data_IF_401307820060
#
_entry.id   IF_401307820060
#
_cell.length_a   1.000
_cell.length_b   1.000
_cell.length_c   1.000
_cell.angle_alpha   90.00
_cell.angle_beta   90.00
_cell.angle_gamma   90.00
#
_symmetry.space_group_name_H-M   'P 1'
#
loop_
_entity.id
_entity.type
_entity.pdbx_description
1 polymer ?
#
# COMPACT_ATOMS: atom_id res chain seq x y z
N UNK A 1 4.99 -23.87 -26.27
CA UNK A 1 4.95 -23.26 -25.28
C UNK A 1 5.53 -24.48 -24.54
N UNK A 2 6.51 -24.93 -23.95
CA UNK A 2 7.38 -25.99 -23.35
C UNK A 2 6.66 -26.35 -21.61
N UNK A 3 5.57 -27.37 -21.70
CA UNK A 3 5.78 -27.68 -20.07
C UNK A 3 6.67 -27.50 -18.86
N UNK A 4 8.40 -27.59 -19.28
CA UNK A 4 9.16 -27.06 -17.96
C UNK A 4 9.13 -25.43 -17.77
N UNK A 5 8.76 -24.88 -18.75
CA UNK A 5 8.80 -23.14 -18.28
C UNK A 5 7.85 -22.90 -17.70
N UNK A 6 6.07 -23.49 -17.90
CA UNK A 6 5.47 -22.96 -17.05
C UNK A 6 5.29 -23.55 -15.58
N UNK A 7 6.27 -24.75 -15.45
CA UNK A 7 6.60 -25.57 -14.05
C UNK A 7 7.65 -24.31 -13.05
N UNK A 8 8.11 -23.80 -14.41
CA UNK A 8 9.46 -23.16 -13.13
C UNK A 8 8.79 -21.84 -12.89
N UNK A 9 8.24 -21.29 -14.07
CA UNK A 9 7.07 -19.47 -13.65
C UNK A 9 6.43 -20.21 -12.56
N UNK A 10 5.45 -21.40 -12.28
CA UNK A 10 4.25 -21.54 -11.57
C UNK A 10 4.88 -21.60 -10.44
N UNK A 11 6.16 -21.68 -9.97
CA UNK A 11 6.92 -21.96 -9.14
C UNK A 11 7.65 -20.56 -8.24
N UNK A 12 7.83 -19.93 -8.91
CA UNK A 12 8.67 -18.85 -8.86
C UNK A 12 7.55 -17.53 -8.13
N UNK A 13 6.49 -17.91 -8.71
CA UNK A 13 5.50 -17.01 -8.62
C UNK A 13 4.55 -17.16 -7.23
N UNK A 14 4.68 -18.58 -6.82
CA UNK A 14 4.57 -19.01 -5.21
C UNK A 14 5.45 -19.09 -4.85
N UNK A 15 6.77 -19.01 -4.74
CA UNK A 15 7.79 -18.42 -3.67
C UNK A 15 7.76 -17.04 -3.35
N UNK A 16 7.56 -16.11 -4.40
CA UNK A 16 7.07 -14.52 -4.27
C UNK A 16 6.29 -14.88 -3.67
N UNK A 17 4.90 -14.90 -3.70
CA UNK A 17 3.38 -14.70 -2.48
C UNK A 17 4.02 -14.88 -1.20
N UNK A 18 4.86 -16.62 -1.05
CA UNK A 18 5.50 -16.93 0.00
C UNK A 18 6.31 -15.99 0.81
N UNK A 19 6.66 -14.91 0.01
CA UNK A 19 7.58 -13.85 0.93
C UNK A 19 6.82 -13.01 1.14
N UNK A 20 6.01 -12.37 0.27
CA UNK A 20 5.02 -11.67 0.48
C UNK A 20 3.75 -11.43 1.56
N UNK A 21 3.55 -12.49 2.19
CA UNK A 21 2.70 -13.50 3.15
C UNK A 21 3.44 -13.25 3.94
N UNK A 22 5.27 -13.58 3.67
CA UNK A 22 5.74 -13.66 5.41
C UNK A 22 6.04 -12.07 5.93
N UNK A 23 6.14 -11.10 4.75
CA UNK A 23 6.33 -9.72 5.16
C UNK A 23 5.44 -9.46 6.03
N UNK A 24 4.01 -9.30 5.40
CA UNK A 24 2.79 -8.65 6.08
C UNK A 24 2.26 -9.53 7.57
N UNK A 25 2.95 -11.02 7.72
CA UNK A 25 3.38 -10.93 9.41
C UNK A 25 4.45 -10.40 9.78
N UNK A 26 5.11 -9.95 9.63
CA UNK A 26 6.55 -9.17 10.26
C UNK A 26 5.51 -7.64 10.51
N UNK A 27 4.80 -7.34 9.61
CA UNK A 27 3.97 -5.96 9.78
C UNK A 27 2.83 -6.20 10.68
N UNK A 28 2.04 -7.31 10.73
CA UNK A 28 1.11 -7.63 11.91
C UNK A 28 2.12 -7.49 13.26
N UNK A 29 3.08 -8.41 13.38
CA UNK A 29 3.60 -8.29 14.83
C UNK A 29 4.25 -7.06 15.28
N UNK A 30 4.34 -5.86 14.39
CA UNK A 30 4.95 -4.79 14.38
C UNK A 30 3.59 -3.91 15.33
N UNK A 31 2.98 -3.92 13.96
CA UNK A 31 1.56 -2.94 14.07
C UNK A 31 0.71 -3.21 15.32
N UNK A 32 0.46 -4.59 15.39
CA UNK A 32 -0.65 -5.23 16.80
C UNK A 32 0.20 -5.61 17.66
N UNK A 33 1.61 -5.56 17.65
CA UNK A 33 2.26 -5.91 19.22
C UNK A 33 2.38 -7.41 19.66
N UNK A 34 1.97 -8.28 18.93
CA UNK A 34 1.72 -9.24 18.51
C UNK A 34 2.60 -10.12 18.91
N UNK A 35 3.34 -10.83 19.65
CA UNK A 35 3.91 -11.96 20.43
C UNK A 35 3.65 -13.46 19.81
N UNK A 36 2.09 -13.96 19.14
CA UNK A 36 2.09 -15.18 19.02
C UNK A 36 2.18 -15.33 17.47
N UNK A 37 3.23 -15.97 17.60
CA UNK A 37 3.90 -16.21 15.60
C UNK A 37 3.35 -17.58 15.44
N UNK A 38 2.04 -18.01 15.94
CA UNK A 38 1.36 -19.21 15.98
C UNK A 38 -0.24 -18.89 14.92
N UNK A 39 -0.87 -17.85 16.07
CA UNK A 39 -2.32 -17.49 15.62
C UNK A 39 -2.44 -16.24 15.27
N UNK A 40 -2.98 -16.27 14.82
CA UNK A 40 -3.76 -14.72 13.61
C UNK A 40 -5.54 -14.17 14.11
N UNK A 41 -5.56 -13.32 14.56
CA UNK A 41 -6.93 -12.65 14.65
C UNK A 41 -8.08 -12.35 13.50
N UNK A 42 -9.21 -12.06 13.29
CA UNK A 42 -9.94 -11.57 12.86
C UNK A 42 -9.44 -9.81 11.97
N UNK A 43 -8.76 -9.02 12.73
CA UNK A 43 -8.26 -8.06 12.56
C UNK A 43 -6.50 -8.11 11.95
N UNK A 44 -6.07 -8.84 12.09
CA UNK A 44 -4.57 -9.21 11.61
C UNK A 44 -4.59 -9.80 10.29
N UNK A 45 -6.05 -10.73 10.02
CA UNK A 45 -6.42 -11.18 8.89
C UNK A 45 -6.25 -10.68 8.08
N UNK A 46 -7.42 -9.19 8.24
CA UNK A 46 -7.54 -8.22 7.27
C UNK A 46 -6.65 -7.40 6.72
N UNK A 47 -6.04 -7.12 8.20
CA UNK A 47 -4.80 -6.32 7.86
C UNK A 47 -3.25 -7.01 6.27
N UNK A 48 -3.76 -8.46 6.64
CA UNK A 48 -2.55 -9.38 6.35
C UNK A 48 -3.58 -9.37 4.33
N UNK A 49 -4.29 -9.34 4.22
CA UNK A 49 -5.47 -9.71 3.22
C UNK A 49 -5.68 -7.72 2.47
N UNK A 50 -5.33 -6.84 3.37
CA UNK A 50 -4.99 -5.33 3.10
C UNK A 50 -3.69 -5.10 2.33
N UNK A 51 -2.52 -5.68 2.81
CA UNK A 51 -1.22 -5.64 2.54
C UNK A 51 -1.13 -6.28 0.88
N UNK A 52 -1.52 -7.75 0.65
CA UNK A 52 -1.84 -8.21 -0.38
C UNK A 52 -2.50 -7.90 -1.30
N UNK A 53 -3.76 -6.66 -1.11
CA UNK A 53 -4.09 -6.01 -2.12
C UNK A 53 -3.79 -4.88 -2.42
N UNK A 54 -2.80 -4.64 -1.83
CA UNK A 54 -1.91 -3.17 -2.09
C UNK A 54 -0.58 -4.03 -3.35
N UNK A 55 -0.52 -5.59 -3.40
CA UNK A 55 0.79 -6.01 -4.06
C UNK A 55 -0.14 -6.04 -5.65
N UNK A 56 -1.45 -7.22 -5.20
CA UNK A 56 -2.05 -7.85 -6.09
C UNK A 56 -3.14 -7.26 -6.71
N UNK A 57 -2.78 -7.30 -8.43
CA UNK A 57 -4.15 -7.50 -9.08
C UNK A 57 -5.76 -7.70 -8.79
N UNK A 58 -6.59 -7.25 -7.83
CA UNK A 58 -7.76 -8.05 -7.61
C UNK A 58 -8.69 -7.09 -7.69
N UNK A 59 -9.82 -7.57 -8.83
CA UNK A 59 -11.10 -6.75 -9.10
C UNK A 59 -12.06 -6.36 -7.65
N UNK A 60 -12.97 -5.60 -7.95
CA UNK A 60 -13.75 -5.48 -6.82
C UNK A 60 -14.70 -6.35 -6.48
N UNK A 61 -14.85 -7.42 -7.22
CA UNK A 61 -15.99 -8.64 -6.94
C UNK A 61 -15.23 -9.18 -6.19
N UNK A 62 -14.55 -9.82 -6.36
CA UNK A 62 -13.30 -11.11 -6.03
C UNK A 62 -12.60 -10.34 -5.09
N UNK A 63 -12.36 -9.26 -4.54
CA UNK A 63 -11.89 -8.57 -3.11
C UNK A 63 -13.30 -8.86 -1.96
N UNK A 64 -14.27 -8.64 -2.40
CA UNK A 64 -15.39 -8.89 -1.64
C UNK A 64 -15.56 -9.82 -1.06
N UNK A 65 -15.53 -11.21 -2.25
CA UNK A 65 -15.72 -13.06 -1.96
C UNK A 65 -14.50 -12.88 -1.18
N UNK A 66 -13.32 -12.23 -0.71
CA UNK A 66 -12.21 -13.02 0.04
C UNK A 66 -12.75 -12.20 1.05
N UNK A 67 -12.94 -11.40 1.37
CA UNK A 67 -13.51 -10.43 2.37
C UNK A 67 -14.24 -10.88 3.21
N UNK A 68 -15.64 -11.44 2.49
CA UNK A 68 -16.74 -12.03 3.14
C UNK A 68 -16.22 -13.45 3.67
N UNK A 69 -15.42 -14.42 2.75
CA UNK A 69 -14.90 -15.93 3.24
C UNK A 69 -14.12 -15.09 4.25
N UNK A 70 -13.67 -14.70 4.87
CA UNK A 70 -12.49 -14.20 6.24
C UNK A 70 -13.58 -13.97 6.87
N UNK A 71 -14.57 -13.34 6.83
CA UNK A 71 -16.00 -13.14 7.77
C UNK A 71 -16.71 -14.28 7.62
N UNK A 72 -16.42 -15.11 7.01
CA UNK A 72 -16.88 -16.21 7.32
C UNK A 72 -16.04 -17.74 7.96
N UNK A 73 -15.19 -17.41 8.61
CA UNK A 73 -14.28 -18.39 9.00
C UNK A 73 -14.60 -18.19 10.51
N UNK A 74 -15.08 -19.12 10.91
CA UNK A 74 -15.52 -19.01 12.05
C UNK A 74 -14.07 -19.44 13.32
N UNK A 75 -14.33 -18.16 14.13
CA UNK A 75 -13.35 -17.67 14.70
C UNK A 75 -14.23 -18.44 16.65
N UNK A 76 -13.81 -19.39 16.84
CA UNK A 76 -14.07 -19.88 17.87
C UNK A 76 -14.18 -18.85 19.53
N UNK A 77 -15.33 -18.61 19.74
CA UNK A 77 -14.84 -17.13 20.94
C UNK A 77 -13.91 -16.31 21.59
N UNK A 78 -13.63 -15.51 22.22
CA UNK A 78 -13.36 -14.56 23.27
C UNK A 78 -11.71 -14.03 22.45
N UNK A 79 -10.91 -14.97 22.13
CA UNK A 79 -9.62 -14.75 21.19
C UNK A 79 -9.78 -15.31 20.37
N UNK A 80 -10.71 -15.25 19.45
CA UNK A 80 -11.62 -15.70 18.24
C UNK A 80 -9.90 -15.85 16.79
N UNK A 81 -9.06 -16.57 16.96
CA UNK A 81 -7.91 -16.79 16.03
C UNK A 81 -8.31 -17.93 15.40
N UNK A 82 -7.10 -18.00 14.17
CA UNK A 82 -6.55 -19.41 13.10
C UNK A 82 -5.37 -19.52 13.18
N UNK A 83 -4.64 -20.64 13.04
CA UNK A 83 -3.51 -21.43 12.81
C UNK A 83 -3.02 -20.03 11.98
N UNK A 84 -1.86 -19.53 12.07
CA UNK A 84 -0.94 -18.76 10.43
C UNK A 84 -0.98 -19.49 9.51
N UNK A 85 -0.22 -20.81 9.69
CA UNK A 85 -0.16 -22.02 8.73
C UNK A 85 -1.65 -22.14 7.76
N UNK A 86 -2.46 -22.33 8.36
CA UNK A 86 -3.80 -22.61 7.81
C UNK A 86 -4.54 -21.26 6.71
N UNK A 87 -4.28 -20.13 7.51
CA UNK A 87 -4.57 -19.26 6.60
C UNK A 87 -3.21 -18.77 5.23
N UNK A 88 -1.95 -18.65 5.74
CA UNK A 88 -1.01 -19.09 4.69
C UNK A 88 -1.41 -19.94 3.54
N UNK A 89 -1.97 -21.08 3.60
CA UNK A 89 -2.47 -22.01 2.25
C UNK A 89 -3.49 -21.50 1.99
N UNK A 90 -4.37 -20.74 2.92
CA UNK A 90 -5.78 -19.73 1.99
C UNK A 90 -5.34 -18.86 1.31
N UNK A 91 -4.41 -17.94 1.83
CA UNK A 91 -3.71 -17.04 1.15
C UNK A 91 -3.13 -17.35 -0.83
N UNK A 92 -2.56 -18.80 -0.13
CA UNK A 92 -1.74 -19.31 -1.44
C UNK A 92 -2.44 -19.64 -2.36
N UNK A 93 -4.20 -20.35 -2.07
CA UNK A 93 -4.81 -20.94 -2.92
C UNK A 93 -5.20 -19.36 -3.51
N UNK A 94 -6.08 -18.54 -2.43
CA UNK A 94 -6.95 -16.87 -3.72
C UNK A 94 -6.15 -16.28 -4.03
N UNK A 95 -4.69 -16.13 -3.91
CA UNK A 95 -4.22 -15.58 -4.56
C UNK A 95 -3.37 -15.88 -5.68
N UNK A 96 -3.37 -17.44 -5.97
CA UNK A 96 -2.47 -17.90 -6.94
C UNK A 96 -2.88 -17.43 -8.36
N UNK A 97 -2.17 -17.09 -9.18
CA UNK A 97 -2.13 -16.99 -10.46
C UNK A 97 -2.92 -15.25 -10.93
N UNK A 98 -3.04 -14.35 -9.40
CA UNK A 98 -3.11 -13.17 -9.46
C UNK A 98 -2.02 -12.40 -10.03
N UNK A 99 -2.30 -11.32 -10.88
CA UNK A 99 -1.29 -10.77 -11.41
C UNK A 99 -1.10 -9.75 -10.32
N UNK A 100 0.18 -9.24 -10.09
CA UNK A 100 0.81 -8.22 -9.42
C UNK A 100 0.49 -7.09 -10.17
N UNK A 101 -0.12 -6.02 -9.50
CA UNK A 101 -0.47 -4.73 -9.54
C UNK A 101 0.47 -4.40 -10.45
N UNK A 102 0.43 -3.53 -11.57
CA UNK A 102 1.53 -2.88 -12.44
C UNK A 102 1.46 -1.17 -11.55
N UNK A 103 1.81 -1.46 -10.36
CA UNK A 103 2.88 -0.32 -9.46
C UNK A 103 3.89 0.14 -10.72
N UNK A 104 3.17 0.95 -12.04
CA UNK A 104 4.25 1.60 -12.70
C UNK A 104 4.96 2.38 -12.02
N UNK A 105 5.81 2.31 -11.18
CA UNK A 105 6.60 3.00 -10.49
C UNK A 105 8.13 2.70 -10.57
N UNK A 106 8.70 2.96 -12.13
CA UNK A 106 10.07 2.91 -12.32
C UNK A 106 10.82 3.54 -11.32
N UNK A 107 12.05 3.85 -10.53
CA UNK A 107 13.11 4.88 -10.54
C UNK A 107 13.15 6.04 -11.25
N UNK A 108 12.93 5.38 -12.46
CA UNK A 108 13.26 6.50 -13.99
C UNK A 108 11.66 7.50 -14.07
N UNK A 109 10.57 6.80 -13.87
CA UNK A 109 9.49 7.44 -13.86
C UNK A 109 9.46 8.61 -12.79
N UNK A 110 9.98 8.46 -11.30
CA UNK A 110 9.75 9.10 -10.29
C UNK A 110 10.87 10.23 -10.47
N UNK A 111 11.67 9.88 -11.00
CA UNK A 111 12.85 10.87 -11.34
C UNK A 111 12.26 12.22 -12.41
N UNK A 112 12.01 11.35 -13.24
CA UNK A 112 11.39 12.13 -14.72
C UNK A 112 10.29 13.16 -14.28
N UNK A 113 9.26 12.92 -13.52
CA UNK A 113 7.96 13.64 -12.97
C UNK A 113 7.88 14.11 -11.63
N UNK A 114 8.49 13.85 -11.16
CA UNK A 114 8.85 14.25 -9.62
C UNK A 114 10.24 14.80 -9.26
N UNK A 115 10.33 16.33 -8.47
CA UNK A 115 11.26 16.72 -8.32
C UNK A 115 12.24 15.70 -7.20
N UNK A 116 13.54 15.31 -7.16
CA UNK A 116 14.28 14.93 -6.01
C UNK A 116 14.25 15.24 -4.80
N UNK A 117 13.75 16.33 -4.38
CA UNK A 117 13.80 16.85 -2.98
C UNK A 117 12.23 16.03 -2.59
N UNK A 118 11.39 16.62 -3.40
CA UNK A 118 10.30 15.63 -3.17
C UNK A 118 10.15 14.35 -2.72
N UNK A 119 10.48 13.73 -3.31
CA UNK A 119 10.93 11.96 -3.73
C UNK A 119 11.55 11.75 -2.05
N UNK A 120 12.53 12.52 -1.97
CA UNK A 120 12.99 12.74 -0.12
C UNK A 120 12.20 12.48 0.56
N UNK A 121 11.32 13.77 0.74
CA UNK A 121 10.36 14.10 2.00
C UNK A 121 9.40 13.51 1.80
N UNK A 122 8.93 12.71 0.85
CA UNK A 122 7.93 11.58 1.05
C UNK A 122 8.54 10.30 1.38
N UNK A 123 9.73 10.01 1.00
CA UNK A 123 11.04 8.82 2.01
C UNK A 123 11.11 8.91 3.24
N UNK A 124 11.54 10.71 3.77
CA UNK A 124 11.97 10.98 5.20
C UNK A 124 10.40 10.80 5.73
N UNK A 125 9.66 11.35 5.68
CA UNK A 125 8.33 10.83 5.89
C UNK A 125 7.46 9.36 5.99
N UNK A 126 8.09 8.44 5.58
CA UNK A 126 7.72 6.91 5.45
C UNK A 126 8.75 6.41 6.53
N UNK A 127 9.87 6.67 6.26
CA UNK A 127 10.95 6.23 7.51
C UNK A 127 10.17 6.39 9.04
N UNK A 128 10.22 7.94 8.79
CA UNK A 128 9.77 8.15 10.47
C UNK A 128 8.13 7.58 11.07
N UNK A 129 8.10 7.42 9.97
CA UNK A 129 6.59 6.11 9.97
C UNK A 129 6.80 4.45 11.20
N UNK A 130 7.94 4.23 9.60
CA UNK A 130 8.73 2.91 10.54
C UNK A 130 9.36 3.26 11.73
N UNK A 131 10.29 4.40 12.00
CA UNK A 131 10.53 4.39 13.13
C UNK A 131 9.80 4.58 14.52
N UNK A 132 8.25 4.56 14.49
CA UNK A 132 6.85 4.71 15.36
C UNK A 132 6.24 3.48 15.33
N UNK A 133 7.13 2.21 14.33
CA UNK A 133 6.51 0.70 14.05
C UNK A 133 5.08 1.23 13.46
N UNK A 134 4.65 1.95 12.33
CA UNK A 134 3.95 2.49 11.51
C UNK A 134 4.20 2.46 10.00
N UNK A 135 3.55 1.63 8.65
CA UNK A 135 3.96 0.89 8.05
C UNK A 135 2.67 1.49 6.80
N UNK A 136 1.92 1.85 7.30
CA UNK A 136 0.50 2.29 6.19
C UNK A 136 -0.16 3.90 7.17
N UNK A 137 -0.46 4.12 6.45
CA UNK A 137 -1.30 5.17 6.82
C UNK A 137 -3.10 5.26 6.17
N UNK A 138 -3.73 5.68 6.96
CA UNK A 138 -5.24 5.90 6.64
C UNK A 138 -5.48 7.20 5.37
N UNK A 139 -6.78 6.82 4.37
CA UNK A 139 -7.28 6.92 3.17
C UNK A 139 -7.37 8.87 3.54
N UNK A 140 -7.68 9.43 4.75
CA UNK A 140 -7.57 10.33 5.12
C UNK A 140 -6.40 11.28 5.52
N UNK A 141 -5.30 10.49 6.11
CA UNK A 141 -4.15 10.69 6.21
C UNK A 141 -3.28 10.85 4.94
N UNK A 142 -3.62 9.70 4.15
CA UNK A 142 -3.76 10.16 2.61
C UNK A 142 -3.67 11.06 1.82
N UNK A 143 -4.85 11.46 1.76
CA UNK A 143 -5.19 13.34 1.31
C UNK A 143 -4.86 13.92 2.04
N UNK A 144 -4.79 14.30 3.23
CA UNK A 144 -3.64 15.22 3.82
C UNK A 144 -2.47 15.65 3.37
N UNK A 145 -1.76 14.34 2.95
CA UNK A 145 -0.29 14.02 2.19
C UNK A 145 -0.78 15.19 0.77
N UNK A 146 -1.56 14.40 0.27
CA UNK A 146 -1.48 14.76 -1.30
C UNK A 146 -1.83 15.98 -0.93
N UNK A 147 -2.82 16.67 -0.52
CA UNK A 147 -2.82 18.28 -0.16
C UNK A 147 -1.40 19.21 -0.43
N UNK A 148 -0.88 18.77 0.84
CA UNK A 148 0.59 19.58 1.04
C UNK A 148 1.50 19.20 0.12
N UNK A 149 1.63 18.05 -0.78
CA UNK A 149 2.22 17.90 -2.00
C UNK A 149 2.00 18.71 -3.03
N UNK A 150 0.59 18.80 -3.13
CA UNK A 150 0.08 19.82 -4.46
C UNK A 150 0.62 21.76 -3.72
N UNK A 151 0.15 22.11 -2.70
CA UNK A 151 0.67 23.32 -2.21
C UNK A 151 2.23 23.83 -2.09
N UNK A 152 2.93 22.59 -2.85
CA UNK A 152 4.24 23.15 -2.93
C UNK A 152 4.54 23.55 -4.49
N UNK A 153 3.31 23.45 -5.03
CA UNK A 153 3.43 23.40 -6.36
C UNK A 153 2.28 24.78 -6.91
N UNK A 154 1.73 25.41 -5.65
CA UNK A 154 0.54 26.29 -6.03
C UNK A 154 -0.91 25.01 -7.01
N UNK A 155 -1.16 24.04 -6.77
CA UNK A 155 -1.93 23.38 -7.00
C UNK A 155 -2.90 23.26 -6.39
N UNK A 156 -4.30 23.77 -6.73
CA UNK A 156 -5.68 23.34 -6.08
C UNK A 156 -6.06 21.70 -6.02
N UNK A 157 -6.27 21.28 -4.77
CA UNK A 157 -6.71 20.18 -4.82
C UNK A 157 -8.09 19.54 -5.54
N UNK A 158 -8.51 20.37 -5.77
CA UNK A 158 -10.34 20.23 -6.59
C UNK A 158 -9.24 19.59 -7.97
N UNK A 159 -8.35 19.98 -8.54
CA UNK A 159 -7.85 19.77 -9.73
C UNK A 159 -7.65 18.08 -10.06
N UNK A 160 -7.71 17.79 -8.77
CA UNK A 160 -7.23 16.26 -8.49
C UNK A 160 -7.85 15.43 -7.69
N UNK A 161 -9.01 15.69 -6.99
CA UNK A 161 -9.70 14.97 -6.06
C UNK A 161 -10.14 13.74 -6.86
N UNK A 162 -10.97 14.43 -8.00
CA UNK A 162 -11.74 12.83 -8.65
C UNK A 162 -10.84 11.69 -9.20
N UNK A 163 -9.03 11.35 -9.31
CA UNK A 163 -8.31 10.99 -9.90
C UNK A 163 -8.04 10.15 -8.06
N UNK A 164 -8.07 11.05 -6.89
CA UNK A 164 -7.71 10.78 -5.66
C UNK A 164 -8.66 9.96 -5.16
N UNK A 165 -9.78 10.42 -5.26
CA UNK A 165 -11.15 9.54 -4.84
C UNK A 165 -11.29 8.46 -5.62
N UNK A 166 -11.23 8.46 -6.75
CA UNK A 166 -11.19 7.07 -7.64
C UNK A 166 -10.06 5.61 -7.06
N UNK A 167 -8.52 6.61 -7.42
CA UNK A 167 -7.84 5.94 -6.96
C UNK A 167 -7.93 4.96 -5.15
N UNK A 168 -8.10 6.17 -4.48
CA UNK A 168 -8.53 5.66 -2.79
C UNK A 168 -9.90 4.37 -2.92
N UNK A 169 -10.74 4.34 -3.16
CA UNK A 169 -11.79 3.65 -3.62
C UNK A 169 -11.41 2.24 -3.87
N UNK A 170 -10.38 2.25 -4.62
CA UNK A 170 -9.87 0.52 -4.83
C UNK A 170 -8.91 0.27 -3.83
N UNK A 171 -8.83 0.86 -2.90
CA UNK A 171 -7.74 0.62 -1.73
C UNK A 171 -9.10 0.18 -1.18
N UNK A 172 -8.92 -0.90 -0.13
CA UNK A 172 -10.08 -1.64 0.54
C UNK A 172 -9.95 -0.52 1.88
N UNK A 173 -8.40 -1.17 2.94
CA UNK A 173 -8.55 -0.06 3.93
C UNK A 173 -7.54 0.50 4.28
N UNK A 174 -5.65 0.55 4.23
CA UNK A 174 -4.98 1.01 4.36
C UNK A 174 -4.52 1.50 3.44
N UNK A 175 -3.45 2.34 3.19
CA UNK A 175 -2.92 3.13 2.29
C UNK A 175 -1.61 2.98 2.33
N UNK A 176 -0.55 1.93 2.00
CA UNK A 176 0.84 1.36 1.42
C UNK A 176 1.41 2.72 0.64
N UNK A 177 3.39 2.57 1.36
CA UNK A 177 3.75 3.29 0.58
C UNK A 177 3.89 3.47 -0.71
N UNK A 178 3.83 2.14 -1.25
CA UNK A 178 3.89 2.15 -3.02
C UNK A 178 2.29 2.61 -3.54
N UNK A 179 1.24 2.54 -2.54
CA UNK A 179 -0.25 3.18 -3.40
C UNK A 179 0.00 4.62 -3.24
N UNK A 180 0.38 5.01 -1.96
CA UNK A 180 0.35 6.60 -1.69
C UNK A 180 1.39 7.08 -3.01
N UNK A 181 2.38 6.59 -3.43
CA UNK A 181 3.58 6.78 -4.33
C UNK A 181 2.86 6.48 -5.73
N UNK A 182 2.11 5.81 -5.86
CA UNK A 182 1.89 5.67 -7.14
C UNK A 182 0.78 7.14 -7.69
N UNK A 183 -0.28 7.04 -6.55
CA UNK A 183 -1.15 8.42 -6.76
C UNK A 183 -0.53 9.65 -6.85
N UNK A 184 0.33 9.80 -6.42
CA UNK A 184 1.16 11.05 -6.24
C UNK A 184 1.63 10.85 -7.87
N UNK A 185 2.50 10.03 -8.43
CA UNK A 185 3.07 9.74 -10.04
C UNK A 185 1.87 9.89 -10.69
N UNK A 186 0.86 9.68 -10.21
CA UNK A 186 -0.27 9.84 -11.30
C UNK A 186 -0.62 11.49 -11.63
N UNK A 187 -0.98 12.26 -10.15
CA UNK A 187 -0.91 13.23 -10.40
C UNK A 187 0.12 14.21 -10.98
N UNK A 188 1.27 13.73 -10.67
CA UNK A 188 2.97 14.32 -11.13
C UNK A 188 2.62 14.27 -12.85
N UNK A 189 2.24 13.02 -13.45
CA UNK A 189 1.90 13.00 -15.03
C UNK A 189 1.05 14.10 -15.65
N UNK A 190 -0.23 13.96 -14.45
CA UNK A 190 -1.38 15.06 -15.10
C UNK A 190 -1.24 16.46 -14.63
N UNK A 191 -0.26 16.64 -13.74
CA UNK A 191 -0.22 18.37 -13.79
C UNK A 191 1.24 18.79 -14.07
N UNK A 192 2.06 17.59 -14.40
CA UNK A 192 3.23 17.85 -15.30
C UNK A 192 4.41 18.44 -13.99
N UNK A 193 4.15 17.84 -13.00
CA UNK A 193 4.90 18.75 -11.60
C UNK A 193 6.49 19.11 -11.75
N UNK A 194 7.14 17.92 -13.41
CA UNK A 194 8.40 18.60 -12.87
C UNK A 194 8.39 20.09 -13.83
N UNK A 195 7.46 20.50 -14.56
CA UNK A 195 7.75 21.84 -14.83
C UNK A 195 7.25 22.71 -14.38
N UNK A 196 7.21 22.42 -13.18
CA UNK A 196 6.85 23.17 -12.09
C UNK A 196 7.59 23.91 -10.94
N UNK A 197 7.60 24.93 -10.42
CA UNK A 197 8.28 25.39 -9.70
C UNK A 197 8.20 24.93 -7.87
N UNK A 198 8.96 23.50 -7.38
CA UNK A 198 8.97 23.74 -6.34
C UNK A 198 9.05 24.87 -4.73
N UNK A 199 8.32 24.61 -3.92
CA UNK A 199 7.89 26.06 -2.71
C UNK A 199 8.40 25.33 -1.74
N UNK A 200 9.96 25.68 -1.26
CA UNK A 200 9.92 25.29 0.05
C UNK A 200 8.56 25.51 0.98
N UNK A 201 8.23 24.87 2.12
CA UNK A 201 7.26 25.87 2.89
C UNK A 201 8.25 26.80 3.42
N UNK A 202 8.13 28.25 3.23
CA UNK A 202 8.78 28.95 3.90
C UNK A 202 8.15 29.19 5.97
N UNK A 203 9.67 28.62 6.07
CA UNK A 203 9.72 29.01 7.22
C UNK A 203 8.97 30.70 8.01
N UNK A 204 7.85 30.68 8.08
CA UNK A 204 7.26 32.07 8.34
C UNK A 204 8.57 33.11 9.55
N UNK A 205 9.60 33.04 9.26
CA UNK A 205 10.65 34.26 10.02
C UNK A 205 9.50 35.74 10.17
N UNK A 206 8.60 36.05 11.08
CA UNK A 206 8.38 36.89 11.67
C UNK A 206 9.60 37.13 12.07
N UNK A 207 10.50 37.91 11.58
CA UNK A 207 11.08 38.89 12.18
C UNK A 207 10.38 40.22 12.69
N UNK A 208 10.39 39.98 14.29
CA UNK A 208 9.83 41.34 14.37
C UNK A 208 11.17 42.43 14.66
N UNK A 209 11.33 43.40 13.80
CA UNK A 209 12.07 44.49 14.21
C UNK A 209 11.13 45.53 13.28
#
# INVERSE_FOLDING_TARGET
MNKSEQITETQAEIHELKHFIHESYQQVNLHFKCDDTYYINFDECMFVIDYLFSIYQVDSAYKQQIVEHIKGIKFQEKHSTIKRDKFIVYLLQVFKGLVKREQNITMEDLIVYIDTKLIMEIEDYWDRLKENDQTFISKDECIRLIKDVLQKFDIDYSKVSELVDWDLKEIHKFVFFQDFLSIVLQIAKQQHLQHKKYHDKQACSCQIF
#
